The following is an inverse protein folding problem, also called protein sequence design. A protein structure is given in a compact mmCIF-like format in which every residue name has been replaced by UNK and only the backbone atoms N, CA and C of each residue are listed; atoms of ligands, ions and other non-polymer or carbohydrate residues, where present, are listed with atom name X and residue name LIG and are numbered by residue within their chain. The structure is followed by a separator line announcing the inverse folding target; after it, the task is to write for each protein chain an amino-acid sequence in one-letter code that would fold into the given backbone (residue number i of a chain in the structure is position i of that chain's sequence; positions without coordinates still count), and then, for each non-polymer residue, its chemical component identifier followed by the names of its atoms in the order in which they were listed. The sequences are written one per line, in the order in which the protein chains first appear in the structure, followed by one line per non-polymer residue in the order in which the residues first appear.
data_IF_857939111495
#
_entry.id   IF_857939111495
#
_cell.length_a   1.000
_cell.length_b   1.000
_cell.length_c   1.000
_cell.angle_alpha   90.00
_cell.angle_beta   90.00
_cell.angle_gamma   90.00
#
_symmetry.space_group_name_H-M   'P 1'
#
loop_
_entity.id
_entity.type
_entity.pdbx_description
1 polymer ?
#
# COMPACT_ATOMS: atom_id res chain seq x y z
N UNK A 1 19.34 -14.23 -9.10
CA UNK A 1 19.50 -14.81 -8.15
C UNK A 1 20.23 -14.21 -7.05
N UNK A 2 20.18 -12.90 -6.49
CA UNK A 2 20.65 -12.13 -5.96
C UNK A 2 19.25 -12.00 -4.37
N UNK A 3 19.54 -12.80 -3.16
CA UNK A 3 18.76 -12.37 -2.39
C UNK A 3 18.82 -12.29 -0.90
N UNK A 4 20.28 -11.21 -0.92
CA UNK A 4 20.88 -11.46 -0.21
C UNK A 4 20.69 -9.88 0.61
N UNK A 5 20.87 -9.97 2.01
CA UNK A 5 20.31 -8.05 2.64
C UNK A 5 21.35 -7.16 2.04
N UNK A 6 22.47 -7.31 1.69
CA UNK A 6 23.28 -6.74 0.86
C UNK A 6 23.18 -6.12 -0.28
N UNK A 7 22.01 -6.67 -0.99
CA UNK A 7 21.92 -6.11 -2.33
C UNK A 7 20.52 -5.69 -2.36
N UNK A 8 20.18 -4.88 -0.92
CA UNK A 8 18.98 -4.21 -0.97
C UNK A 8 19.02 -3.34 -2.25
N UNK A 9 20.16 -2.43 -1.52
CA UNK A 9 20.35 -0.98 -2.08
C UNK A 9 19.94 -1.06 -3.18
N UNK A 10 20.71 -1.80 -4.37
CA UNK A 10 20.93 -2.18 -5.85
C UNK A 10 19.46 -2.63 -6.33
N UNK A 11 18.73 -3.12 -5.54
CA UNK A 11 17.45 -4.32 -6.00
C UNK A 11 16.32 -3.45 -5.93
N UNK A 12 16.63 -2.75 -5.17
CA UNK A 12 14.97 -2.14 -4.73
C UNK A 12 14.54 -1.14 -5.25
N UNK A 13 15.31 -0.05 -5.97
CA UNK A 13 15.15 1.19 -6.40
C UNK A 13 14.79 0.36 -7.99
N UNK A 14 15.25 -0.54 -8.52
CA UNK A 14 14.71 -1.62 -9.94
C UNK A 14 13.40 -2.18 -9.60
N UNK A 15 13.29 -2.09 -8.45
CA UNK A 15 11.99 -3.00 -8.11
C UNK A 15 10.79 -1.31 -8.14
N UNK A 16 11.09 -0.93 -7.92
CA UNK A 16 10.26 0.61 -7.24
C UNK A 16 9.75 1.16 -8.88
N UNK A 17 10.94 0.94 -9.73
CA UNK A 17 10.66 1.70 -10.99
C UNK A 17 9.78 0.42 -11.66
N UNK A 18 9.27 -0.20 -11.55
CA UNK A 18 8.54 -1.31 -11.88
C UNK A 18 6.94 -1.27 -11.56
N UNK A 19 6.27 -0.61 -10.71
CA UNK A 19 5.22 -0.50 -10.04
C UNK A 19 4.38 0.01 -10.83
N UNK A 20 4.85 0.95 -12.22
CA UNK A 20 3.94 0.71 -13.08
C UNK A 20 3.40 -0.45 -13.81
N UNK A 21 3.97 -1.41 -14.10
CA UNK A 21 3.34 -2.39 -14.24
C UNK A 21 2.61 -3.14 -13.52
N UNK A 22 1.98 -3.24 -12.41
CA UNK A 22 1.02 -3.26 -11.58
C UNK A 22 0.20 -2.90 -12.05
N UNK A 23 -0.91 -4.59 -12.76
CA UNK A 23 -2.13 -4.22 -13.70
C UNK A 23 -3.41 -4.92 -12.86
N UNK A 24 -2.99 -5.29 -11.95
CA UNK A 24 -4.50 -5.93 -10.89
C UNK A 24 -4.55 -4.28 -10.06
N UNK A 25 -5.85 -4.83 -9.73
CA UNK A 25 -6.50 -3.67 -8.52
C UNK A 25 -5.39 -3.80 -7.25
N UNK A 26 -5.04 -2.41 -6.86
CA UNK A 26 -3.78 -2.45 -5.90
C UNK A 26 -4.26 -1.33 -4.60
N UNK A 27 -4.45 -1.23 -3.44
CA UNK A 27 -4.46 -0.40 -2.39
C UNK A 27 -3.47 -0.23 -1.47
N UNK A 28 -3.15 0.78 -1.04
CA UNK A 28 -2.63 0.99 0.40
C UNK A 28 -3.50 1.77 1.49
N UNK A 29 -3.19 1.17 2.67
CA UNK A 29 -4.34 1.61 3.90
C UNK A 29 -2.89 2.15 4.83
N UNK A 30 -3.22 3.35 5.03
CA UNK A 30 -1.88 4.10 5.56
C UNK A 30 -2.46 4.49 7.24
N UNK A 31 -1.68 4.68 8.14
CA UNK A 31 -2.16 5.53 9.68
C UNK A 31 -1.27 6.85 9.32
N UNK A 32 -1.96 7.98 9.62
CA UNK A 32 -1.10 9.08 9.44
C UNK A 32 -2.06 10.04 10.62
N UNK A 33 -1.63 11.51 11.10
CA UNK A 33 -1.61 12.46 11.71
C UNK A 33 -2.18 12.35 13.33
N UNK A 34 -1.95 12.63 14.42
CA UNK A 34 -1.90 12.58 15.50
C UNK A 34 -1.30 11.28 16.19
N UNK A 35 -1.76 9.72 16.55
CA UNK A 35 -0.85 8.90 16.86
C UNK A 35 0.47 8.15 15.60
N UNK A 36 0.90 9.19 15.12
CA UNK A 36 1.46 8.76 13.46
C UNK A 36 2.42 7.81 13.63
N UNK A 37 2.64 7.07 12.16
CA UNK A 37 3.47 6.19 11.56
C UNK A 37 4.69 6.58 12.14
N UNK A 38 5.38 6.39 12.83
CA UNK A 38 7.01 6.45 13.56
C UNK A 38 8.04 5.94 12.79
N UNK A 39 7.43 4.69 11.82
CA UNK A 39 8.83 3.99 11.44
C UNK A 39 8.33 4.39 9.28
N UNK A 40 7.28 4.92 9.26
CA UNK A 40 7.15 5.10 7.78
C UNK A 40 6.42 6.33 7.72
N UNK A 41 6.98 7.21 7.20
CA UNK A 41 6.17 8.72 6.40
C UNK A 41 5.22 8.36 5.65
N UNK A 42 4.12 8.68 5.80
CA UNK A 42 2.77 8.45 4.99
C UNK A 42 2.58 9.27 4.13
N UNK A 43 3.79 10.62 3.50
CA UNK A 43 3.38 11.46 2.76
C UNK A 43 4.36 10.73 1.69
N UNK A 44 5.38 10.12 2.22
CA UNK A 44 6.24 9.21 0.98
C UNK A 44 5.83 8.46 0.86
N UNK A 45 5.10 7.06 1.65
CA UNK A 45 4.69 5.88 1.41
C UNK A 45 3.32 5.63 1.45
N UNK A 46 2.65 6.13 1.63
CA UNK A 46 0.84 6.85 1.47
C UNK A 46 0.61 8.03 -0.03
N UNK A 47 0.54 9.07 0.27
CA UNK A 47 0.51 10.19 -0.58
C UNK A 47 1.63 9.89 -1.53
N UNK A 48 2.62 10.00 -1.64
CA UNK A 48 3.59 9.84 -2.63
C UNK A 48 3.51 8.56 -3.57
N UNK A 49 2.77 7.97 -3.26
CA UNK A 49 1.62 6.85 -4.36
C UNK A 49 1.73 6.85 -5.55
N UNK A 50 0.31 8.10 -5.36
CA UNK A 50 -0.92 8.69 -6.28
C UNK A 50 -0.41 8.54 -7.57
N UNK A 51 -0.16 8.01 -8.38
CA UNK A 51 -0.21 8.00 -9.75
C UNK A 51 0.91 6.85 -10.19
N UNK A 52 1.50 6.36 -8.76
CA UNK A 52 3.06 5.32 -9.40
C UNK A 52 2.34 3.92 -9.87
N UNK A 53 1.14 3.40 -9.24
CA UNK A 53 0.56 2.47 -9.59
C UNK A 53 -0.94 3.00 -10.54
N UNK A 54 -1.03 2.42 -11.58
CA UNK A 54 -2.28 3.00 -12.19
C UNK A 54 -3.71 2.46 -11.63
N UNK A 55 -4.44 3.53 -11.16
CA UNK A 55 -5.54 3.10 -10.57
C UNK A 55 -5.66 2.33 -8.97
N UNK A 56 -3.87 3.09 -8.95
CA UNK A 56 -4.13 2.62 -6.83
C UNK A 56 -5.17 3.55 -6.06
N UNK A 57 -5.28 2.62 -5.18
CA UNK A 57 -6.49 3.22 -4.34
C UNK A 57 -5.39 3.73 -2.71
N UNK A 58 -6.33 4.85 -2.10
CA UNK A 58 -5.23 5.11 -1.38
C UNK A 58 -6.26 5.82 0.09
N UNK A 59 -5.95 5.13 1.12
CA UNK A 59 -6.96 5.11 2.70
C UNK A 59 -5.76 5.81 3.50
N UNK A 60 -6.02 6.97 3.93
CA UNK A 60 -5.13 7.50 5.29
C UNK A 60 -6.46 7.40 6.52
N UNK A 61 -6.03 7.12 7.33
CA UNK A 61 -6.58 6.87 8.68
C UNK A 61 -5.71 7.57 9.51
N UNK A 62 -6.69 8.94 9.84
CA UNK A 62 -6.25 9.85 11.14
C UNK A 62 -6.04 9.19 12.41
N UNK A 63 -5.01 9.58 13.51
CA UNK A 63 -5.08 9.40 14.70
C UNK A 63 -4.57 7.46 14.50
N UNK A 64 -4.39 7.14 13.62
CA UNK A 64 -3.71 5.57 13.19
C UNK A 64 -2.16 5.79 13.13
N UNK A 65 -1.43 4.94 13.99
CA UNK A 65 -0.35 4.59 13.99
C UNK A 65 0.36 3.49 13.09
N UNK A 66 1.50 3.23 13.03
CA UNK A 66 2.13 1.99 11.81
C UNK A 66 1.46 0.66 12.41
N UNK A 67 0.59 0.21 13.06
CA UNK A 67 -0.28 -1.18 12.85
C UNK A 67 -1.58 -0.90 12.63
N UNK A 68 -1.91 -0.35 11.67
CA UNK A 68 -3.70 -0.36 11.64
C UNK A 68 -4.55 -1.80 11.24
N UNK A 69 -3.79 -2.34 11.20
CA UNK A 69 -4.39 -3.71 11.22
C UNK A 69 -4.73 -4.24 13.16
N UNK A 70 -4.05 -3.46 13.75
CA UNK A 70 -4.56 -3.73 14.94
C UNK A 70 -5.68 -2.71 15.84
N UNK A 71 -4.99 -1.47 15.34
CA UNK A 71 -5.90 0.08 16.00
C UNK A 71 -7.34 0.12 15.43
N UNK A 72 -7.19 -0.28 14.01
CA UNK A 72 -8.40 0.00 12.88
C UNK A 72 -8.70 -1.65 12.17
N UNK A 73 -8.87 -2.78 12.82
CA UNK A 73 -9.51 -3.91 12.40
C UNK A 73 -10.32 -3.81 11.05
N UNK A 74 -11.25 -3.10 11.59
CA UNK A 74 -12.22 -3.37 10.87
C UNK A 74 -12.82 -2.31 9.76
N UNK A 75 -12.14 -1.46 10.02
CA UNK A 75 -11.77 -0.47 8.43
C UNK A 75 -10.75 -1.12 7.46
N UNK A 76 -9.45 -2.14 8.32
CA UNK A 76 -8.54 -2.81 7.06
C UNK A 76 -9.60 -4.06 6.68
N UNK A 77 -10.69 -5.04 7.27
CA UNK A 77 -11.13 -5.53 6.87
C UNK A 77 -11.67 -5.17 5.43
N UNK A 78 -12.66 -4.32 5.94
CA UNK A 78 -13.56 -3.44 4.38
C UNK A 78 -12.97 -2.76 3.37
N UNK A 79 -11.72 -2.25 3.85
CA UNK A 79 -10.46 -2.01 2.92
C UNK A 79 -10.59 -3.34 1.88
N UNK A 80 -9.55 -4.13 2.54
CA UNK A 80 -9.22 -5.46 1.76
C UNK A 80 -10.37 -5.74 0.74
N UNK A 81 -11.75 -6.23 1.56
CA UNK A 81 -13.13 -6.67 0.75
C UNK A 81 -13.45 -5.76 -0.28
N UNK A 82 -13.24 -4.10 -0.38
CA UNK A 82 -13.27 -3.58 -1.51
C UNK A 82 -12.20 -3.86 -2.28
N UNK A 83 -10.83 -4.46 -2.29
CA UNK A 83 -9.97 -4.72 -3.47
C UNK A 83 -10.20 -5.76 -3.90
N UNK A 84 -10.82 -7.21 -3.03
CA UNK A 84 -10.91 -8.07 -3.59
C UNK A 84 -12.52 -8.30 -4.19
N UNK A 85 -13.44 -7.14 -4.26
CA UNK A 85 -14.35 -7.29 -5.04
C UNK A 85 -13.59 -6.58 -6.74
N UNK A 86 -12.88 -5.57 -6.52
CA UNK A 86 -12.80 -4.79 -7.88
C UNK A 86 -11.82 -6.24 -8.31
N UNK A 87 -10.84 -7.23 -7.88
CA UNK A 87 -10.04 -7.79 -8.46
C UNK A 87 -10.63 -8.56 -9.24
N UNK A 88 -11.78 -9.60 -8.47
CA UNK A 88 -12.71 -10.78 -8.92
C UNK A 88 -14.16 -10.06 -9.98
N UNK A 89 -14.06 -8.61 -9.93
CA UNK A 89 -15.69 -8.27 -10.76
C UNK A 89 -15.42 -8.96 -12.68
N UNK A 90 -14.15 -8.79 -12.15
CA UNK A 90 -13.68 -9.29 -14.23
C UNK A 90 -13.67 -10.95 -14.27
N UNK A 91 -13.81 -11.19 -13.07
CA UNK A 91 -14.65 -13.15 -13.44
C UNK A 91 -15.93 -13.60 -13.92
N UNK A 92 -16.46 -12.40 -13.68
CA UNK A 92 -18.37 -12.67 -13.64
C UNK A 92 -18.46 -12.27 -15.00
N UNK A 93 -17.96 -11.65 -16.08
CA UNK A 93 -18.45 -11.07 -17.58
C UNK A 93 -17.68 -12.12 -18.61
#
# INVERSE_FOLDING_TARGET
MVSDFTAIEHDLPQLQERYGEIRMPAGILFGAEGAEDRVLDYRRHGVGMKGVIPGLEIEILDGIGHMPHYAASERVVAFIRLMAKRAFAAEHV
#
